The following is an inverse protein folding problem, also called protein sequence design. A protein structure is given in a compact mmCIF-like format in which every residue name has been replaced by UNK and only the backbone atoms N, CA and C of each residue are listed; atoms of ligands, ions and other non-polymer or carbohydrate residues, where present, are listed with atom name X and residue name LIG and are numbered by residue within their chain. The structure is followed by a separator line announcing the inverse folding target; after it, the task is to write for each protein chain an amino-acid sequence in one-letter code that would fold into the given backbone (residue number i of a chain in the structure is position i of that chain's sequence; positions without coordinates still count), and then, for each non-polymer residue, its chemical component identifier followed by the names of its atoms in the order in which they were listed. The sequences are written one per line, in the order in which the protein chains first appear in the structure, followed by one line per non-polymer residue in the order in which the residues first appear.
data_IF_697344177910
#
_entry.id   IF_697344177910
#
_cell.length_a   1.000
_cell.length_b   1.000
_cell.length_c   1.000
_cell.angle_alpha   90.00
_cell.angle_beta   90.00
_cell.angle_gamma   90.00
#
_symmetry.space_group_name_H-M   'P 1'
#
loop_
_entity.id
_entity.type
_entity.pdbx_description
1 polymer ?
#
# COMPACT_ATOMS: atom_id res chain seq x y z
N UNK A 1 -10.64 -13.35 -17.04
CA UNK A 1 -9.69 -12.56 -17.88
C UNK A 1 -8.62 -13.33 -18.41
N UNK A 2 -8.04 -12.75 -19.30
CA UNK A 2 -7.07 -13.90 -20.08
C UNK A 2 -5.47 -13.34 -19.50
N UNK A 3 -5.18 -14.35 -19.17
CA UNK A 3 -3.35 -14.03 -18.85
C UNK A 3 -2.59 -14.46 -19.54
N UNK A 4 -1.81 -13.72 -20.99
CA UNK A 4 -0.96 -14.50 -21.51
C UNK A 4 -0.01 -13.61 -22.55
N UNK A 5 1.12 -12.85 -22.20
CA UNK A 5 1.93 -12.53 -23.28
C UNK A 5 3.21 -12.63 -22.67
N UNK A 6 4.00 -14.11 -23.23
CA UNK A 6 5.41 -14.02 -23.45
C UNK A 6 6.58 -13.26 -23.57
N UNK A 7 6.41 -11.93 -22.61
CA UNK A 7 7.55 -11.15 -22.61
C UNK A 7 8.33 -10.86 -21.35
N UNK A 8 9.51 -11.32 -20.92
CA UNK A 8 10.27 -11.45 -19.85
C UNK A 8 9.83 -9.92 -19.12
N UNK A 9 8.88 -9.39 -18.44
CA UNK A 9 8.95 -8.52 -17.91
C UNK A 9 9.73 -8.14 -16.73
N UNK A 10 10.80 -7.83 -17.14
CA UNK A 10 11.44 -6.89 -15.84
C UNK A 10 10.69 -6.35 -15.39
N UNK A 11 9.69 -6.77 -14.42
CA UNK A 11 9.04 -5.73 -13.46
C UNK A 11 10.40 -4.74 -12.92
N UNK A 12 10.45 -4.24 -13.46
CA UNK A 12 11.27 -2.70 -12.10
C UNK A 12 9.55 -2.63 -11.56
N UNK A 13 9.01 -3.40 -10.53
CA UNK A 13 8.45 -2.98 -9.58
C UNK A 13 8.68 -1.39 -9.55
N UNK A 14 7.83 -0.70 -9.86
CA UNK A 14 8.21 0.52 -9.50
C UNK A 14 7.77 0.85 -7.90
N UNK A 15 8.72 0.80 -7.23
CA UNK A 15 8.13 0.52 -5.98
C UNK A 15 6.92 1.64 -5.25
N UNK A 16 6.48 2.65 -6.52
CA UNK A 16 5.44 3.61 -6.06
C UNK A 16 4.16 2.97 -6.47
N UNK A 17 4.04 1.85 -7.38
CA UNK A 17 2.73 1.53 -7.33
C UNK A 17 1.87 1.35 -6.17
N UNK A 18 0.16 1.51 -6.30
CA UNK A 18 -0.82 1.26 -5.39
C UNK A 18 -1.93 0.32 -6.10
N UNK A 19 -2.08 -1.08 -5.91
CA UNK A 19 -2.94 -1.93 -5.60
C UNK A 19 -4.27 -1.45 -4.95
N UNK A 20 -5.36 -1.16 -5.79
CA UNK A 20 -6.21 -1.37 -5.54
C UNK A 20 -6.67 -2.74 -5.25
N UNK A 21 -7.60 -3.21 -3.72
CA UNK A 21 -7.71 -4.47 -3.44
C UNK A 21 -9.08 -4.09 -2.56
N UNK A 22 -10.20 -4.68 -3.38
CA UNK A 22 -11.74 -4.62 -2.71
C UNK A 22 -11.78 -5.62 -1.83
N UNK A 23 -10.88 -6.58 -1.16
CA UNK A 23 -10.76 -7.42 0.04
C UNK A 23 -10.15 -7.25 0.78
N UNK A 24 -9.19 -6.06 0.35
CA UNK A 24 -8.30 -5.31 1.71
C UNK A 24 -9.44 -4.62 2.72
N UNK A 25 -9.05 -4.47 4.46
CA UNK A 25 -9.91 -3.71 4.41
C UNK A 25 -9.54 -1.95 5.22
N UNK A 26 -8.11 -2.05 4.81
CA UNK A 26 -7.23 -0.73 5.31
C UNK A 26 -6.31 -0.92 4.27
N UNK A 27 -6.00 0.79 3.82
CA UNK A 27 -5.14 0.96 3.18
C UNK A 27 -3.07 0.99 3.91
N UNK A 28 -2.44 0.55 3.29
CA UNK A 28 -1.52 0.16 3.60
C UNK A 28 0.00 0.01 2.83
N UNK A 29 0.58 0.39 3.49
CA UNK A 29 2.24 0.48 2.41
C UNK A 29 3.56 0.13 3.37
N UNK A 30 4.75 -0.26 3.02
CA UNK A 30 5.90 -0.65 3.66
C UNK A 30 6.74 1.06 3.41
N UNK A 31 6.19 1.74 2.84
CA UNK A 31 7.04 2.88 2.99
C UNK A 31 6.66 4.27 3.86
N UNK A 32 7.69 4.43 4.90
CA UNK A 32 7.22 5.56 5.23
C UNK A 32 7.14 6.96 4.72
N UNK A 33 8.27 6.99 3.56
CA UNK A 33 8.68 8.06 2.28
C UNK A 33 7.03 8.70 2.09
N UNK A 34 5.90 7.79 1.99
CA UNK A 34 4.77 8.13 1.32
C UNK A 34 3.87 9.33 1.69
N UNK A 35 4.08 9.40 3.35
CA UNK A 35 3.57 9.96 4.55
C UNK A 35 3.74 11.24 4.47
N UNK A 36 2.16 12.50 3.80
CA UNK A 36 2.43 13.64 3.79
C UNK A 36 2.34 13.84 5.60
N UNK A 37 1.88 13.58 6.38
CA UNK A 37 1.56 13.41 7.97
C UNK A 37 1.87 11.93 8.19
N UNK A 38 2.64 11.92 9.59
CA UNK A 38 2.80 10.69 10.08
C UNK A 38 3.16 10.51 11.42
N UNK A 39 2.36 9.81 12.39
CA UNK A 39 2.12 9.08 13.90
C UNK A 39 3.34 8.21 14.11
N UNK A 40 4.07 8.24 14.25
CA UNK A 40 4.74 6.69 14.99
C UNK A 40 4.14 6.22 16.25
N UNK A 41 4.15 4.95 16.27
CA UNK A 41 3.42 4.75 17.45
C UNK A 41 2.93 2.96 16.89
N UNK A 42 2.54 2.26 18.25
CA UNK A 42 2.01 0.45 17.81
C UNK A 42 0.62 0.88 17.45
N UNK A 43 0.39 0.28 16.49
CA UNK A 43 -1.19 0.27 16.35
C UNK A 43 -1.55 -0.93 16.33
N UNK A 44 -1.05 -1.82 17.15
CA UNK A 44 -1.17 -3.39 16.80
C UNK A 44 -0.41 -3.87 15.62
N UNK A 45 -1.52 -4.91 15.30
CA UNK A 45 -0.89 -6.33 13.89
C UNK A 45 -1.71 -6.08 13.02
N UNK A 46 -1.41 -6.06 11.75
CA UNK A 46 -1.80 -5.75 10.33
C UNK A 46 -2.11 -7.49 10.27
N UNK A 47 -3.63 -8.55 9.95
CA UNK A 47 -3.71 -9.51 9.41
C UNK A 47 -3.12 -9.90 7.88
N UNK A 48 -3.20 -10.63 7.25
CA UNK A 48 -3.07 -10.49 5.98
C UNK A 48 -3.88 -11.74 5.18
N UNK A 49 -4.48 -11.93 4.35
CA UNK A 49 -5.09 -12.89 3.85
C UNK A 49 -4.16 -14.29 3.38
N UNK A 50 -3.02 -14.20 3.67
CA UNK A 50 -2.36 -15.64 4.19
C UNK A 50 -1.95 -16.12 5.61
N UNK A 51 -2.88 -16.07 6.11
CA UNK A 51 -2.13 -15.87 7.85
C UNK A 51 -1.29 -15.71 8.13
N UNK A 52 -0.38 -14.81 7.47
CA UNK A 52 1.16 -13.88 7.94
C UNK A 52 -0.09 -12.30 8.67
N UNK A 53 1.04 -11.73 9.50
CA UNK A 53 0.94 -10.77 10.56
C UNK A 53 2.13 -9.87 10.21
N UNK A 54 1.58 -8.73 10.38
CA UNK A 54 2.75 -7.58 10.35
C UNK A 54 2.47 -6.71 11.37
N UNK A 55 3.68 -5.72 11.92
CA UNK A 55 3.37 -4.90 12.96
C UNK A 55 2.98 -3.57 12.22
N UNK A 56 2.06 -3.01 12.81
CA UNK A 56 2.05 -1.52 12.25
C UNK A 56 2.58 -0.66 12.88
N UNK A 57 3.31 -0.08 12.97
CA UNK A 57 4.71 1.20 13.48
C UNK A 57 4.19 1.96 12.93
N UNK A 58 3.19 3.14 12.27
CA UNK A 58 2.74 4.24 12.40
C UNK A 58 1.44 4.24 11.37
N UNK A 59 0.72 5.44 11.62
CA UNK A 59 -0.31 5.85 11.21
C UNK A 59 -0.31 7.21 10.41
N UNK A 60 -0.98 7.46 8.90
CA UNK A 60 -0.93 8.82 8.71
C UNK A 60 -1.44 8.83 6.92
N UNK A 61 -1.25 10.28 6.74
CA UNK A 61 -2.09 10.37 5.46
C UNK A 61 -0.97 10.09 4.46
N UNK A 62 -1.67 9.77 3.00
CA UNK A 62 -0.74 9.57 1.61
C UNK A 62 -1.45 10.20 0.98
N UNK A 63 -0.71 11.16 -0.07
CA UNK A 63 -1.40 12.07 -1.37
C UNK A 63 -0.41 10.94 -3.02
N UNK A 64 -1.48 10.76 -3.35
CA UNK A 64 -1.09 9.91 -4.67
C UNK A 64 -1.63 10.85 -5.61
N UNK A 65 -0.82 10.67 -7.06
CA UNK A 65 -1.10 11.26 -8.12
C UNK A 65 -1.36 10.28 -9.16
N UNK A 66 -2.21 10.68 -9.85
CA UNK A 66 -2.42 9.70 -10.78
C UNK A 66 -1.83 10.81 -12.48
N UNK A 67 -1.63 9.60 -13.63
CA UNK A 67 -0.93 10.28 -14.73
C UNK A 67 -2.04 11.09 -14.93
N UNK A 68 -3.14 11.43 -14.54
CA UNK A 68 -4.01 12.74 -15.11
C UNK A 68 -3.79 13.98 -14.72
N UNK A 69 -2.89 14.08 -13.52
CA UNK A 69 -2.89 15.00 -12.60
C UNK A 69 -4.15 15.17 -11.31
N UNK A 70 -4.75 13.83 -11.44
CA UNK A 70 -5.61 14.43 -10.00
C UNK A 70 -5.30 13.78 -8.90
N UNK A 71 -5.38 14.42 -7.81
CA UNK A 71 -5.12 13.92 -6.34
C UNK A 71 -5.85 13.10 -5.84
N UNK A 72 -5.82 11.78 -5.05
CA UNK A 72 -6.38 11.24 -3.81
C UNK A 72 -5.23 10.99 -2.81
N UNK A 73 -6.69 11.94 -1.61
CA UNK A 73 -5.90 11.74 -0.21
C UNK A 73 -6.51 10.61 0.33
N UNK A 74 -5.61 9.63 0.64
CA UNK A 74 -5.63 8.70 1.26
C UNK A 74 -5.60 8.91 3.29
N UNK A 75 -6.43 8.67 3.77
CA UNK A 75 -6.83 8.98 5.27
C UNK A 75 -6.46 7.45 6.13
N UNK A 76 -5.75 7.81 7.22
CA UNK A 76 -5.32 6.70 8.10
C UNK A 76 -4.63 5.72 7.20
N UNK A 77 -3.49 5.60 6.54
CA UNK A 77 -2.83 4.70 5.79
C UNK A 77 -1.85 4.02 7.06
N UNK A 78 -1.53 2.58 7.18
CA UNK A 78 -0.75 2.00 7.75
C UNK A 78 0.34 2.02 7.12
N UNK A 79 1.28 1.80 8.38
CA UNK A 79 3.09 1.77 8.06
C UNK A 79 3.09 0.97 8.60
N UNK A 80 3.36 -0.41 7.66
CA UNK A 80 3.92 -2.06 7.92
C UNK A 80 5.19 -2.47 7.06
N UNK A 81 6.46 -2.47 7.80
CA UNK A 81 7.23 -2.53 6.85
C UNK A 81 7.22 -3.60 6.42
N UNK A 82 7.04 -5.15 7.12
CA UNK A 82 6.55 -6.41 6.23
C UNK A 82 5.79 -6.55 5.13
N UNK A 83 4.67 -5.81 4.79
CA UNK A 83 4.14 -5.94 4.05
C UNK A 83 4.87 -5.51 2.48
N UNK A 84 4.77 -6.28 1.54
CA UNK A 84 5.36 -6.45 -0.04
C UNK A 84 4.65 -4.98 -1.21
N UNK A 85 3.92 -4.70 -0.90
CA UNK A 85 2.77 -3.86 -1.64
C UNK A 85 2.18 -2.48 -1.44
N UNK A 86 1.76 -1.46 -1.84
CA UNK A 86 0.95 -0.68 -1.41
C UNK A 86 -0.25 -0.78 -1.45
N UNK A 87 -1.10 -1.23 -0.86
CA UNK A 87 -2.54 -1.77 -1.04
C UNK A 87 -3.67 0.03 -0.46
N UNK A 88 -4.55 -0.10 -1.25
CA UNK A 88 -5.47 1.12 -1.46
C UNK A 88 -7.17 -0.38 -1.17
N UNK A 89 -7.66 -0.11 -0.33
CA UNK A 89 -8.79 -0.37 0.42
C UNK A 89 -10.00 0.33 -0.14
N UNK A 90 -10.97 -0.85 -0.89
CA UNK A 90 -12.89 0.01 -1.62
C UNK A 90 -12.92 0.74 -0.89
#
# INVERSE_FOLDING_TARGET
VILSDHGSINLVSDESMWIVDSGATLHVTPRKEFFTSYTSGDFGVLKMGNDGVSKVIGVGDVCLQTNMGMQLLLRGVKHAPDVRFNLISM
#
